data_IF_660611069408
#
_entry.id   IF_660611069408
#
_cell.length_a   1.000
_cell.length_b   1.000
_cell.length_c   1.000
_cell.angle_alpha   90.00
_cell.angle_beta   90.00
_cell.angle_gamma   90.00
#
_symmetry.space_group_name_H-M   'P 1'
#
loop_
_entity.id
_entity.type
_entity.pdbx_description
1 polymer ?
#
# COMPACT_ATOMS: atom_id res chain seq x y z
N UNK A 1 12.51 -1.71 -2.04
CA UNK A 1 11.90 -1.95 -1.18
C UNK A 1 11.50 -0.66 -0.01
N UNK A 2 10.35 0.01 -0.17
CA UNK A 2 10.53 1.11 0.36
C UNK A 2 10.34 1.30 2.30
N UNK A 3 11.21 1.87 2.66
CA UNK A 3 11.55 1.74 4.61
C UNK A 3 9.88 0.83 5.17
N UNK A 4 8.94 1.98 4.84
CA UNK A 4 7.48 1.60 5.14
C UNK A 4 7.01 -0.05 4.96
N UNK A 5 7.07 -0.79 3.74
CA UNK A 5 7.29 -1.89 3.58
C UNK A 5 7.76 -2.65 4.27
N UNK A 6 9.19 -2.50 4.82
CA UNK A 6 9.88 -3.29 5.43
C UNK A 6 9.36 -3.08 6.78
N UNK A 7 9.43 -1.88 7.41
CA UNK A 7 9.09 -1.88 9.03
C UNK A 7 7.59 -2.20 9.06
N UNK A 8 6.70 -2.46 8.05
CA UNK A 8 5.59 -3.01 8.24
C UNK A 8 5.86 -5.04 8.36
N UNK A 9 6.53 -5.17 7.45
CA UNK A 9 6.94 -6.31 7.39
C UNK A 9 7.40 -7.20 8.70
N UNK A 10 8.79 -6.12 9.18
CA UNK A 10 9.35 -6.33 10.81
C UNK A 10 8.04 -6.85 11.61
N UNK A 11 7.29 -5.59 12.30
CA UNK A 11 6.29 -5.74 13.26
C UNK A 11 5.32 -6.86 12.78
N UNK A 12 5.20 -7.31 11.82
CA UNK A 12 4.20 -8.42 11.56
C UNK A 12 2.94 -8.06 11.22
N UNK A 13 2.99 -6.85 10.47
CA UNK A 13 1.99 -6.41 9.93
C UNK A 13 1.41 -6.39 8.53
N UNK A 14 0.61 -7.20 8.22
CA UNK A 14 -0.22 -7.45 7.16
C UNK A 14 -0.46 -6.32 6.28
N UNK A 15 0.65 -5.46 5.10
CA UNK A 15 0.50 -4.11 4.79
C UNK A 15 0.42 -4.25 3.31
N UNK A 16 -0.30 -3.26 2.37
CA UNK A 16 -0.56 -3.18 1.07
C UNK A 16 -0.69 -1.70 0.38
N UNK A 17 -0.09 -1.59 -0.31
CA UNK A 17 -0.38 0.08 -0.56
C UNK A 17 -1.42 0.11 -2.17
N UNK A 18 -2.19 1.13 -1.88
CA UNK A 18 -2.73 1.50 -3.66
C UNK A 18 -2.26 2.78 -4.10
N UNK A 19 -1.44 2.47 -5.07
CA UNK A 19 -1.41 3.42 -5.78
C UNK A 19 -1.92 4.62 -6.36
N UNK A 20 -1.96 5.43 -6.58
CA UNK A 20 -2.97 6.51 -7.42
C UNK A 20 -1.95 7.43 -8.93
N UNK A 21 -2.26 6.43 -9.68
CA UNK A 21 -1.86 7.31 -11.26
C UNK A 21 -2.32 8.52 -11.47
N UNK A 22 -1.56 9.32 -11.53
CA UNK A 22 -1.53 10.70 -11.68
C UNK A 22 -0.83 11.86 -12.52
N UNK A 23 0.47 10.93 -13.40
CA UNK A 23 1.10 11.25 -14.28
C UNK A 23 1.84 10.27 -14.90
N UNK A 24 2.21 10.48 -16.03
CA UNK A 24 3.30 9.84 -16.68
C UNK A 24 4.91 10.31 -16.35
N UNK A 25 5.26 10.77 -15.15
CA UNK A 25 6.61 10.95 -14.73
C UNK A 25 7.28 12.12 -16.04
N UNK A 26 7.92 11.37 -16.51
CA UNK A 26 8.65 11.99 -17.46
C UNK A 26 9.54 10.94 -18.86
N UNK A 27 8.66 10.14 -19.11
CA UNK A 27 9.03 9.37 -20.04
C UNK A 27 8.57 9.54 -21.61
N UNK A 28 7.52 10.26 -21.36
CA UNK A 28 7.05 10.80 -22.58
C UNK A 28 7.35 12.49 -23.25
N UNK A 29 7.47 12.19 -24.32
CA UNK A 29 8.46 13.02 -24.85
C UNK A 29 7.63 14.95 -24.81
N UNK A 30 6.39 14.35 -24.58
CA UNK A 30 5.47 15.73 -24.25
C UNK A 30 5.42 16.30 -23.23
N UNK A 31 5.74 15.82 -22.03
CA UNK A 31 5.46 16.15 -20.39
C UNK A 31 6.10 16.10 -19.66
N UNK A 32 6.72 17.61 -19.19
CA UNK A 32 7.08 17.44 -17.69
C UNK A 32 5.71 17.57 -16.58
N UNK A 33 6.43 16.54 -15.67
CA UNK A 33 5.63 16.48 -14.66
C UNK A 33 5.36 18.34 -14.08
N UNK A 34 3.89 18.46 -13.85
CA UNK A 34 3.36 19.95 -13.26
C UNK A 34 2.53 19.67 -12.34
N UNK A 35 3.00 20.21 -11.11
CA UNK A 35 2.27 20.06 -9.73
C UNK A 35 0.31 20.32 -9.68
N UNK A 36 0.41 21.04 -10.50
CA UNK A 36 -0.89 21.21 -10.83
C UNK A 36 -1.54 20.27 -12.01
N UNK A 37 -1.41 19.37 -12.10
CA UNK A 37 -2.06 18.53 -12.94
C UNK A 37 -2.01 16.91 -12.39
N UNK A 38 -0.88 16.99 -11.61
CA UNK A 38 -1.00 16.11 -10.57
C UNK A 38 -1.80 15.91 -9.54
N UNK A 39 -2.31 17.02 -8.98
CA UNK A 39 -3.50 17.59 -7.88
C UNK A 39 -4.23 17.32 -8.55
N UNK A 40 -4.60 17.56 -9.90
CA UNK A 40 -6.35 17.98 -10.62
C UNK A 40 -6.42 16.49 -10.87
N UNK A 41 -5.55 15.45 -11.18
CA UNK A 41 -5.79 13.81 -11.26
C UNK A 41 -5.98 13.43 -10.02
N UNK A 42 -5.25 13.48 -8.93
CA UNK A 42 -5.30 13.06 -7.48
C UNK A 42 -6.97 13.69 -7.31
N UNK A 43 -7.01 14.53 -7.28
CA UNK A 43 -8.99 15.29 -6.59
C UNK A 43 -9.42 14.56 -7.48
N UNK A 44 -9.94 13.94 -8.70
CA UNK A 44 -10.67 13.99 -9.89
C UNK A 44 -10.49 11.84 -9.40
N UNK A 45 -9.18 10.82 -9.10
CA UNK A 45 -9.37 10.00 -8.51
C UNK A 45 -9.92 9.70 -7.40
N UNK A 46 -9.16 10.24 -6.31
CA UNK A 46 -9.44 9.96 -4.95
C UNK A 46 -10.37 9.71 -4.46
N UNK A 47 -11.93 9.63 -4.87
CA UNK A 47 -12.82 9.43 -4.29
C UNK A 47 -13.19 7.62 -5.17
N UNK A 48 -12.79 7.46 -6.10
CA UNK A 48 -12.52 6.35 -6.46
C UNK A 48 -11.46 5.31 -5.07
N UNK A 49 -10.17 5.90 -4.86
CA UNK A 49 -10.00 5.17 -4.28
C UNK A 49 -10.17 5.15 -2.31
N UNK A 50 -11.33 6.11 -2.35
CA UNK A 50 -11.65 5.75 -0.85
C UNK A 50 -12.96 4.78 -1.45
N UNK A 51 -13.69 4.27 -2.21
CA UNK A 51 -14.40 4.06 -2.74
C UNK A 51 -13.93 1.95 -2.23
N UNK A 52 -12.63 1.83 -3.27
CA UNK A 52 -12.37 1.10 -3.50
C UNK A 52 -11.41 0.60 -1.83
N UNK A 53 -10.86 1.84 -0.97
CA UNK A 53 -10.67 1.34 0.12
C UNK A 53 -11.71 0.66 1.50
N UNK A 54 -12.89 1.48 1.11
CA UNK A 54 -13.85 1.11 1.93
C UNK A 54 -14.67 0.12 1.75
N UNK A 55 -14.61 -0.64 0.56
CA UNK A 55 -15.48 -1.90 0.11
C UNK A 55 -14.23 -3.12 0.41
N UNK A 56 -12.62 -2.94 -0.08
CA UNK A 56 -12.34 -3.67 0.81
C UNK A 56 -11.87 -4.37 1.94
N UNK A 57 -11.78 -2.92 2.76
CA UNK A 57 -12.19 -3.39 4.78
C UNK A 57 -12.96 -3.46 4.84
N UNK A 58 -14.14 -3.51 4.20
CA UNK A 58 -15.38 -4.82 4.38
C UNK A 58 -14.95 -6.02 4.25
N UNK A 59 -14.57 -6.70 2.86
CA UNK A 59 -14.04 -7.69 2.66
C UNK A 59 -13.06 -8.32 3.58
N UNK A 60 -12.36 -7.48 3.67
CA UNK A 60 -11.15 -8.00 4.84
C UNK A 60 -12.06 -8.52 6.53
N UNK A 61 -12.89 -7.93 7.03
CA UNK A 61 -13.53 -8.29 8.09
C UNK A 61 -14.34 -9.47 8.00
N UNK A 62 -15.09 -9.20 6.53
CA UNK A 62 -15.10 -10.71 6.46
C UNK A 62 -15.07 -12.67 6.31
N UNK A 63 -13.01 -12.26 6.65
CA UNK A 63 -12.85 -13.18 6.17
C UNK A 63 -11.65 -13.45 8.19
N UNK A 64 -11.70 -14.92 8.16
CA UNK A 64 -10.97 -15.23 9.07
C UNK A 64 -9.27 -15.11 8.22
N UNK A 65 -8.61 -14.44 9.46
CA UNK A 65 -6.78 -14.46 9.23
C UNK A 65 -6.62 -14.91 10.18
N UNK A 66 -6.64 -15.95 11.15
CA UNK A 66 -5.69 -16.38 12.46
C UNK A 66 -4.63 -17.58 11.63
N UNK A 67 -4.96 -18.00 10.83
CA UNK A 67 -3.58 -19.10 10.10
C UNK A 67 -2.42 -17.54 9.33
N UNK A 68 -3.10 -17.04 8.58
CA UNK A 68 -2.46 -15.74 8.37
C UNK A 68 -1.63 -15.07 9.37
N UNK A 69 -2.48 -14.78 10.02
CA UNK A 69 -1.32 -14.14 11.17
C UNK A 69 -0.26 -14.67 12.02
N UNK A 70 -1.02 -15.59 12.05
CA UNK A 70 0.08 -16.93 12.98
C UNK A 70 1.51 -16.92 12.51
N UNK A 71 1.06 -16.94 10.77
CA UNK A 71 2.36 -17.03 10.15
C UNK A 71 3.41 -16.13 9.62
N UNK A 72 2.68 -14.74 9.90
CA UNK A 72 3.13 -13.86 9.71
C UNK A 72 4.35 -13.45 11.48
N UNK A 73 3.16 -13.74 12.72
CA UNK A 73 4.42 -13.50 13.41
C UNK A 73 5.06 -14.78 13.81
N UNK A 74 5.17 -16.12 13.32
CA UNK A 74 6.55 -16.91 13.26
C UNK A 74 7.21 -16.36 12.49
N UNK A 75 6.94 -15.82 11.27
CA UNK A 75 8.37 -15.71 10.24
C UNK A 75 8.92 -13.65 11.24
N UNK A 76 8.25 -13.66 11.70
CA UNK A 76 8.99 -12.19 12.43
C UNK A 76 9.44 -12.66 14.01
N UNK A 77 9.23 -13.87 14.30
CA UNK A 77 10.39 -14.52 15.36
C UNK A 77 11.75 -15.01 14.77
N UNK A 78 11.33 -15.46 13.87
CA UNK A 78 12.56 -16.11 13.46
C UNK A 78 13.95 -15.38 12.94
N UNK A 79 14.08 -13.96 12.45
CA UNK A 79 14.96 -13.28 12.27
C UNK A 79 15.47 -12.72 13.20
N UNK A 80 14.87 -12.86 14.66
CA UNK A 80 15.88 -12.21 16.02
C UNK A 80 17.38 -13.04 16.18
N UNK A 81 17.91 -12.63 15.49
CA UNK A 81 19.75 -13.81 15.88
C UNK A 81 19.73 -13.07 17.49
N UNK A 82 19.25 -14.13 18.16
CA UNK A 82 19.89 -14.37 19.50
C UNK A 82 21.42 -14.26 19.31
N UNK A 83 21.88 -13.21 19.33
CA UNK A 83 23.46 -12.92 20.15
C UNK A 83 23.49 -12.73 21.30
#
# INVERSE_FOLDING_TARGET
>A
KTPKTILAKELGLPYEALGIVTDDICWKEDGIVEPNEVITIFKATFPKAVKILKRTIQKIGEKDWKERLETIRNRTEEPIMKH
#
